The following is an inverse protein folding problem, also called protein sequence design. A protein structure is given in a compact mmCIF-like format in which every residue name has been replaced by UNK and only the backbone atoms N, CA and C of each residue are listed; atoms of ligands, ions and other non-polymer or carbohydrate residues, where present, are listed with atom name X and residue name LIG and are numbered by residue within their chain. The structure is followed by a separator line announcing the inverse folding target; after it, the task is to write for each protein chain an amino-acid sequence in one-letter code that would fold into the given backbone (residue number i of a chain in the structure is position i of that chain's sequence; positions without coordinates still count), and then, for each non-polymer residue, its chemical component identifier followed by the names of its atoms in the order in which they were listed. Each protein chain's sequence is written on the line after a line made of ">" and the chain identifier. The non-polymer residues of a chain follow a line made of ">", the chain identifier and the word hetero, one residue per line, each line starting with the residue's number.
data_IF_027245582167
#
_entry.id   IF_027245582167
#
_cell.length_a   1.000
_cell.length_b   1.000
_cell.length_c   1.000
_cell.angle_alpha   90.00
_cell.angle_beta   90.00
_cell.angle_gamma   90.00
#
_symmetry.space_group_name_H-M   'P 1'
#
loop_
_entity.id
_entity.type
_entity.pdbx_description
1 polymer ?
#
# COMPACT_ATOMS: atom_id res chain seq x y z
N UNK A 1 -18.75 -20.05 8.61
CA UNK A 1 -17.54 -20.56 9.45
C UNK A 1 -16.67 -20.67 8.87
N UNK A 2 -16.09 -20.74 7.28
CA UNK A 2 -15.20 -20.91 6.63
C UNK A 2 -14.74 -19.48 6.60
N UNK A 3 -15.22 -18.43 6.65
CA UNK A 3 -14.31 -17.11 7.01
C UNK A 3 -13.72 -16.86 8.32
N UNK A 4 -14.63 -17.60 9.70
CA UNK A 4 -14.14 -17.12 10.89
C UNK A 4 -12.54 -17.87 11.01
N UNK A 5 -12.60 -19.89 10.75
CA UNK A 5 -11.61 -19.92 11.11
C UNK A 5 -10.34 -19.47 9.78
N UNK A 6 -10.39 -19.25 8.78
CA UNK A 6 -9.80 -18.27 7.67
C UNK A 6 -8.63 -17.61 8.65
N UNK A 7 -9.83 -16.53 8.53
CA UNK A 7 -9.31 -15.21 9.49
C UNK A 7 -8.58 -15.36 10.53
N UNK A 8 -9.07 -16.33 11.52
CA UNK A 8 -8.01 -17.42 12.66
C UNK A 8 -6.71 -17.60 12.16
N UNK A 9 -6.71 -18.63 11.21
CA UNK A 9 -5.20 -19.00 10.75
C UNK A 9 -4.72 -18.13 10.13
N UNK A 10 -4.83 -17.39 9.51
CA UNK A 10 -3.51 -15.82 8.85
C UNK A 10 -3.72 -14.98 10.52
N UNK A 11 -4.29 -14.91 10.84
CA UNK A 11 -3.97 -14.19 12.28
C UNK A 11 -2.99 -15.44 13.06
N UNK A 12 -3.14 -16.22 13.50
CA UNK A 12 -2.03 -17.15 13.80
C UNK A 12 -0.75 -17.45 13.56
N UNK A 13 -0.87 -17.23 12.09
CA UNK A 13 0.77 -17.33 11.43
C UNK A 13 0.72 -16.10 11.40
N UNK A 14 0.37 -14.77 10.94
CA UNK A 14 0.75 -14.09 11.10
C UNK A 14 1.87 -13.58 12.74
N UNK A 15 1.08 -13.53 14.36
CA UNK A 15 1.84 -13.68 14.91
C UNK A 15 3.08 -14.69 14.94
N UNK A 16 3.27 -16.13 14.10
CA UNK A 16 3.71 -16.51 14.14
C UNK A 16 5.15 -16.12 13.28
N UNK A 17 4.58 -15.62 12.17
CA UNK A 17 5.92 -14.81 11.51
C UNK A 17 6.63 -13.62 12.79
N UNK A 18 5.98 -12.65 13.00
CA UNK A 18 6.34 -11.64 14.12
C UNK A 18 7.53 -12.52 15.32
N UNK A 19 7.58 -13.64 15.58
CA UNK A 19 7.93 -14.05 16.67
C UNK A 19 9.41 -14.92 16.19
N UNK A 20 9.40 -14.80 14.47
CA UNK A 20 10.99 -15.49 14.44
C UNK A 20 11.72 -14.53 14.64
N UNK A 21 12.77 -15.37 15.00
CA UNK A 21 14.04 -14.78 15.53
C UNK A 21 14.73 -14.09 14.39
N UNK A 22 14.48 -14.38 13.40
CA UNK A 22 15.71 -13.79 11.98
C UNK A 22 14.78 -12.76 11.26
N UNK A 23 13.54 -12.68 11.76
CA UNK A 23 12.80 -11.41 11.19
C UNK A 23 13.07 -10.19 11.72
N UNK A 24 13.07 -8.86 10.24
CA UNK A 24 12.98 -7.70 10.95
C UNK A 24 12.30 -7.40 11.54
N UNK A 25 11.14 -7.91 11.72
CA UNK A 25 10.06 -7.26 12.43
C UNK A 25 10.39 -7.73 13.88
N UNK A 26 11.34 -8.95 14.20
CA UNK A 26 11.55 -9.47 15.47
C UNK A 26 11.77 -8.59 16.69
N UNK A 27 12.75 -7.46 16.52
CA UNK A 27 13.13 -6.70 17.92
C UNK A 27 11.95 -5.90 18.09
N UNK A 28 11.19 -5.45 17.14
CA UNK A 28 10.39 -4.96 17.66
C UNK A 28 8.69 -5.48 18.26
N UNK A 29 8.44 -6.55 17.71
CA UNK A 29 7.35 -7.35 17.44
C UNK A 29 6.88 -8.48 18.69
N UNK A 30 8.22 -9.44 18.05
CA UNK A 30 8.49 -10.44 18.25
C UNK A 30 8.35 -11.12 20.00
N UNK A 31 9.14 -10.52 21.03
CA UNK A 31 9.13 -10.13 22.39
C UNK A 31 8.06 -9.95 22.90
N UNK A 32 7.51 -9.13 22.19
CA UNK A 32 6.32 -8.19 22.77
C UNK A 32 5.10 -9.06 22.72
N UNK A 33 4.85 -9.82 21.47
CA UNK A 33 3.84 -10.91 20.70
C UNK A 33 4.19 -11.65 22.25
N UNK A 34 4.93 -12.60 22.29
CA UNK A 34 5.76 -13.41 22.96
C UNK A 34 5.03 -13.13 24.81
N UNK A 35 4.86 -11.85 25.06
CA UNK A 35 4.65 -11.92 26.37
C UNK A 35 3.29 -11.08 26.42
N UNK A 36 2.54 -11.83 25.69
CA UNK A 36 0.92 -11.34 26.04
C UNK A 36 0.07 -12.39 25.49
N UNK A 37 -0.02 -13.52 26.28
CA UNK A 37 -1.28 -14.51 26.08
C UNK A 37 -2.62 -14.29 25.95
N UNK A 38 -3.19 -14.57 25.35
CA UNK A 38 -4.55 -14.62 24.63
C UNK A 38 -4.21 -13.51 23.77
N UNK A 39 -3.73 -13.06 23.03
CA UNK A 39 -3.09 -11.61 22.11
C UNK A 39 -4.51 -12.06 20.86
N UNK A 40 -4.03 -13.51 20.47
CA UNK A 40 -4.97 -13.21 19.08
C UNK A 40 -6.40 -13.60 19.26
N UNK A 41 -6.71 -14.04 20.58
CA UNK A 41 -8.00 -14.23 21.39
C UNK A 41 -8.87 -12.46 21.34
N UNK A 42 -8.03 -11.63 21.68
CA UNK A 42 -8.36 -10.17 22.27
C UNK A 42 -8.50 -9.47 20.11
N UNK A 43 -7.66 -9.67 19.93
CA UNK A 43 -7.61 -9.25 18.17
C UNK A 43 -8.61 -9.97 17.28
N UNK A 44 -9.09 -10.96 17.55
CA UNK A 44 -10.32 -11.06 17.00
C UNK A 44 -11.57 -10.48 17.52
N UNK A 45 -11.37 -10.41 18.95
CA UNK A 45 -12.64 -9.93 19.48
C UNK A 45 -12.80 -8.19 18.88
N UNK A 46 -11.75 -7.28 19.33
CA UNK A 46 -11.35 -6.49 18.23
C UNK A 46 -12.44 -6.09 16.52
N UNK A 47 -12.29 -7.43 15.97
CA UNK A 47 -12.68 -7.06 14.63
C UNK A 47 -14.33 -7.20 14.20
N UNK A 48 -14.73 -6.55 13.73
CA UNK A 48 -16.50 -6.55 13.89
C UNK A 48 -16.76 -8.03 13.29
N UNK A 49 -17.98 -8.40 13.16
CA UNK A 49 -18.59 -9.83 13.00
C UNK A 49 -18.76 -9.42 10.81
N UNK A 50 -19.18 -8.46 10.94
CA UNK A 50 -19.64 -7.54 9.58
C UNK A 50 -18.58 -7.83 8.71
N UNK A 51 -17.11 -8.14 9.03
CA UNK A 51 -16.20 -7.74 8.02
C UNK A 51 -16.25 -9.67 8.14
N UNK A 52 -16.60 -10.60 8.84
CA UNK A 52 -16.36 -11.85 8.54
C UNK A 52 -17.17 -12.44 7.37
N UNK A 53 -18.59 -11.94 7.74
CA UNK A 53 -19.72 -11.82 6.86
C UNK A 53 -19.64 -11.15 5.33
N UNK A 54 -18.95 -10.45 5.30
CA UNK A 54 -18.23 -9.66 4.58
C UNK A 54 -17.20 -10.56 3.48
N UNK A 55 -16.57 -10.90 4.32
CA UNK A 55 -15.34 -12.72 3.68
C UNK A 55 -16.58 -13.60 3.33
N UNK A 56 -16.92 -14.07 4.07
CA UNK A 56 -17.82 -14.71 3.35
C UNK A 56 -18.49 -14.75 2.32
N UNK A 57 -18.92 -14.01 1.99
CA UNK A 57 -20.17 -13.34 0.76
C UNK A 57 -19.06 -13.07 -0.31
N UNK A 58 -17.63 -13.25 -0.52
CA UNK A 58 -16.93 -12.69 -1.43
C UNK A 58 -17.06 -12.35 -2.02
N UNK A 59 -18.40 -11.18 -2.06
CA UNK A 59 -18.47 -9.67 -2.88
C UNK A 59 -17.53 -8.69 -2.79
N UNK A 60 -16.73 -8.31 -3.72
CA UNK A 60 -15.99 -6.86 -4.09
C UNK A 60 -16.40 -5.63 -4.25
N UNK A 61 -18.13 -5.97 -4.30
CA UNK A 61 -18.75 -4.90 -4.76
C UNK A 61 -18.19 -3.33 -3.54
N UNK A 62 -18.48 -2.32 -4.11
CA UNK A 62 -18.77 -1.28 -3.53
C UNK A 62 -20.01 -0.91 -2.61
N UNK A 63 -21.14 -1.54 -2.66
CA UNK A 63 -22.45 -1.80 -1.81
C UNK A 63 -21.92 -2.58 -0.41
N UNK A 64 -21.48 -3.79 -1.16
CA UNK A 64 -20.59 -5.02 -0.03
C UNK A 64 -19.94 -4.15 1.17
N UNK A 65 -19.08 -3.31 0.35
CA UNK A 65 -17.85 -2.68 1.72
C UNK A 65 -18.63 -1.77 2.07
N UNK A 66 -19.18 -0.88 1.69
CA UNK A 66 -20.71 -0.21 2.51
C UNK A 66 -21.34 -1.02 3.68
N UNK A 67 -21.81 -1.80 3.13
CA UNK A 67 -22.55 -2.73 4.19
C UNK A 67 -21.84 -3.33 5.23
N UNK A 68 -20.46 -3.33 5.66
CA UNK A 68 -19.68 -3.31 6.89
C UNK A 68 -19.93 -2.56 7.30
N UNK A 69 -20.58 -1.04 7.08
CA UNK A 69 -20.92 0.08 8.05
C UNK A 69 -19.65 0.28 9.38
N UNK A 70 -20.72 0.84 10.21
CA UNK A 70 -19.79 0.72 11.30
C UNK A 70 -19.86 2.62 11.91
N UNK A 71 -19.07 3.20 13.19
CA UNK A 71 -19.69 3.88 13.38
C UNK A 71 -18.83 5.24 13.03
N UNK A 72 -18.76 5.80 11.83
CA UNK A 72 -18.53 7.09 11.64
C UNK A 72 -17.98 8.33 12.03
N UNK A 73 -18.45 8.17 13.37
CA UNK A 73 -18.66 9.52 14.23
C UNK A 73 -17.53 8.67 15.49
N UNK A 74 -17.09 7.61 15.57
CA UNK A 74 -15.82 6.92 16.80
C UNK A 74 -14.97 7.58 16.71
N UNK A 75 -14.70 7.54 18.52
CA UNK A 75 -13.66 9.35 18.28
C UNK A 75 -12.22 8.04 18.80
N UNK A 76 -12.30 7.05 18.74
CA UNK A 76 -11.73 6.00 19.85
C UNK A 76 -10.63 5.46 18.22
N UNK A 77 -9.34 4.89 18.85
CA UNK A 77 -8.74 3.88 17.96
C UNK A 77 -9.60 2.84 16.94
N UNK A 78 -9.21 2.62 15.54
CA UNK A 78 -9.03 1.79 14.80
C UNK A 78 -8.62 1.39 13.68
N UNK A 79 -9.15 0.10 12.82
CA UNK A 79 -9.08 0.19 11.51
C UNK A 79 -10.07 0.27 10.86
N UNK A 80 -10.28 1.11 9.40
CA UNK A 80 -11.23 1.05 8.40
C UNK A 80 -10.99 0.62 6.84
N UNK A 81 -12.10 0.30 6.32
CA UNK A 81 -11.71 0.14 5.09
C UNK A 81 -12.30 1.57 4.42
N UNK A 82 -11.30 2.32 3.32
CA UNK A 82 -12.05 3.24 2.66
C UNK A 82 -12.28 2.40 0.70
N UNK A 83 -13.68 1.72 0.81
CA UNK A 83 -13.91 1.99 -0.20
C UNK A 83 -14.28 2.43 -1.41
N UNK A 84 -13.96 2.55 -2.71
CA UNK A 84 -13.43 3.69 -3.77
C UNK A 84 -14.12 3.31 -5.08
N UNK A 85 -15.28 3.99 -5.91
CA UNK A 85 -15.10 3.36 -7.11
C UNK A 85 -15.07 4.26 -7.97
N UNK A 86 -13.91 3.85 -9.22
CA UNK A 86 -13.26 5.04 -10.05
C UNK A 86 -14.02 5.20 -10.90
N UNK A 87 -14.03 6.33 -11.81
CA UNK A 87 -14.23 6.62 -13.00
C UNK A 87 -14.27 5.25 -14.15
N UNK A 88 -13.47 4.86 -13.76
CA UNK A 88 -12.95 3.51 -14.77
C UNK A 88 -14.02 2.10 -14.15
N UNK A 89 -15.17 2.86 -13.19
CA UNK A 89 -16.14 1.71 -13.01
C UNK A 89 -15.20 0.35 -11.94
N UNK A 90 -13.70 0.39 -11.54
CA UNK A 90 -13.50 -0.57 -11.32
C UNK A 90 -13.66 0.17 -9.78
N UNK A 91 -13.91 -0.90 -8.30
CA UNK A 91 -13.58 -0.85 -7.09
C UNK A 91 -12.36 -1.18 -6.76
N UNK A 92 -11.97 -0.09 -5.81
CA UNK A 92 -11.14 0.20 -5.24
C UNK A 92 -10.74 -0.03 -3.77
N UNK A 93 -9.67 -1.12 -2.72
CA UNK A 93 -10.34 -0.43 -1.96
C UNK A 93 -8.31 -0.20 -0.68
N UNK A 94 -8.58 0.86 0.26
CA UNK A 94 -7.34 0.75 1.07
C UNK A 94 -7.91 0.66 2.55
N UNK A 95 -7.00 0.25 2.91
CA UNK A 95 -7.33 -0.51 4.58
C UNK A 95 -6.39 0.92 5.22
N UNK A 96 -6.53 1.32 6.53
CA UNK A 96 -6.07 2.51 7.08
C UNK A 96 -6.09 1.92 8.90
N UNK A 97 -5.39 2.58 9.51
CA UNK A 97 -5.39 2.64 10.76
C UNK A 97 -5.72 4.20 11.54
N UNK A 98 -6.24 4.51 12.69
CA UNK A 98 -6.09 5.77 13.27
C UNK A 98 -6.44 5.81 14.79
N UNK A 99 -5.35 6.85 15.60
CA UNK A 99 -5.98 6.68 16.76
C UNK A 99 -7.29 7.50 16.94
N UNK A 100 -7.60 8.19 16.17
CA UNK A 100 -9.70 8.72 16.27
C UNK A 100 -9.74 8.48 15.06
N UNK A 101 -10.84 7.48 14.42
CA UNK A 101 -11.35 7.42 13.42
C UNK A 101 -12.18 8.75 12.85
N UNK A 102 -12.67 9.40 13.21
CA UNK A 102 -13.90 10.28 13.35
C UNK A 102 -12.68 11.42 12.79
N UNK A 103 -11.67 11.29 13.34
CA UNK A 103 -10.34 12.75 12.57
C UNK A 103 -9.82 12.17 11.48
N UNK A 104 -9.62 11.11 11.40
CA UNK A 104 -8.72 10.76 9.78
C UNK A 104 -10.04 11.02 8.97
N UNK A 105 -11.55 10.37 9.35
CA UNK A 105 -12.44 10.94 8.14
C UNK A 105 -12.50 11.64 7.53
N UNK A 106 -12.98 13.30 8.73
CA UNK A 106 -12.65 14.45 8.19
C UNK A 106 -11.68 14.96 7.60
N UNK A 107 -10.17 14.44 8.07
CA UNK A 107 -9.12 14.74 7.09
C UNK A 107 -9.41 13.79 5.65
N UNK A 108 -10.11 12.77 5.17
CA UNK A 108 -10.12 12.07 4.12
C UNK A 108 -11.29 13.31 3.23
N UNK A 109 -11.81 13.35 4.05
CA UNK A 109 -13.15 14.43 2.73
C UNK A 109 -12.54 15.35 2.73
N UNK A 110 -11.73 16.24 3.39
CA UNK A 110 -11.15 17.63 3.30
C UNK A 110 -10.09 17.36 1.77
N UNK A 111 -10.47 18.21 0.78
CA UNK A 111 -9.71 18.45 -0.42
C UNK A 111 -8.34 18.72 -0.30
N UNK A 112 -8.23 20.07 0.64
CA UNK A 112 -7.37 20.80 0.56
C UNK A 112 -5.97 19.50 1.44
N UNK A 113 -6.63 19.11 2.55
CA UNK A 113 -5.66 17.68 3.22
C UNK A 113 -4.94 16.78 2.30
N UNK A 114 -6.09 16.12 1.48
CA UNK A 114 -5.62 15.30 0.33
C UNK A 114 -4.48 15.84 -0.49
N UNK A 115 -4.86 17.21 -0.93
CA UNK A 115 -3.48 17.89 -1.78
C UNK A 115 -2.31 17.61 -1.20
N UNK A 116 -2.14 18.14 0.12
CA UNK A 116 -0.82 18.62 0.65
C UNK A 116 -0.34 17.16 1.24
N UNK A 117 -1.17 15.87 1.16
CA UNK A 117 -0.69 14.74 1.77
C UNK A 117 -0.58 13.58 0.66
N UNK A 118 -0.32 14.05 -0.93
CA UNK A 118 -0.23 13.33 -2.17
C UNK A 118 0.13 11.58 -1.94
N UNK A 119 -1.65 10.56 -2.06
CA UNK A 119 -0.58 9.40 -2.06
C UNK A 119 -1.27 8.79 -2.94
N UNK A 120 -1.51 7.17 -3.56
CA UNK A 120 -2.22 6.55 -4.60
C UNK A 120 -3.32 6.63 -3.88
N UNK A 121 -3.89 6.34 -2.75
CA UNK A 121 -4.83 6.44 -1.92
C UNK A 121 -5.72 7.85 -2.02
N UNK A 122 -5.36 8.51 -2.07
CA UNK A 122 -5.80 10.23 -2.53
C UNK A 122 -6.19 10.43 -3.69
N UNK A 123 -5.30 9.90 -5.00
CA UNK A 123 -5.32 9.98 -6.37
C UNK A 123 -6.53 8.74 -6.60
N UNK A 124 -6.41 7.64 -6.38
CA UNK A 124 -7.92 7.01 -5.86
C UNK A 124 -9.16 7.95 -6.02
N UNK A 125 -9.42 8.36 -4.62
CA UNK A 125 -10.24 9.28 -4.07
C UNK A 125 -10.61 10.17 -5.30
N UNK A 126 -9.48 11.12 -6.40
CA UNK A 126 -9.56 12.04 -7.10
C UNK A 126 -10.12 11.36 -8.40
N UNK A 127 -10.26 10.30 -8.67
CA UNK A 127 -10.61 9.83 -9.56
C UNK A 127 -11.63 8.88 -9.77
N UNK A 128 -12.54 9.29 -8.68
CA UNK A 128 -13.72 8.44 -8.08
C UNK A 128 -14.81 9.12 -8.41
N UNK A 129 -15.97 8.38 -8.68
CA UNK A 129 -17.42 8.55 -8.83
C UNK A 129 -17.93 8.87 -7.37
N UNK A 130 -17.84 8.13 -6.66
CA UNK A 130 -18.69 7.74 -5.39
C UNK A 130 -17.70 6.78 -4.60
N UNK A 131 -17.65 7.23 -2.86
CA UNK A 131 -16.28 6.50 -2.22
C UNK A 131 -17.49 6.39 -0.84
N UNK A 132 -16.87 5.64 -0.18
CA UNK A 132 -17.32 4.87 1.17
C UNK A 132 -16.71 4.42 2.17
N UNK A 133 -16.54 4.85 3.45
CA UNK A 133 -15.73 4.37 4.39
C UNK A 133 -17.21 3.07 5.38
N UNK A 134 -15.80 2.14 5.75
CA UNK A 134 -16.50 1.37 7.02
C UNK A 134 -15.52 0.82 8.00
N UNK A 135 -15.95 0.66 9.05
CA UNK A 135 -15.14 0.54 10.19
C UNK A 135 -14.77 -1.52 10.25
N UNK A 136 -13.40 -1.45 10.19
CA UNK A 136 -13.06 -3.35 10.15
C UNK A 136 -13.20 -3.53 11.81
N UNK A 137 -12.46 -2.51 12.59
CA UNK A 137 -12.26 -3.21 13.94
C UNK A 137 -12.11 -2.11 14.72
N UNK A 138 -12.48 -1.97 16.34
CA UNK A 138 -11.82 -0.81 17.26
C UNK A 138 -10.93 -1.82 18.23
N UNK A 139 -10.49 -1.01 18.58
CA UNK A 139 -9.90 -1.10 20.31
C UNK A 139 -10.38 -0.46 21.31
N UNK A 140 -11.06 -1.14 22.60
CA UNK A 140 -11.96 -0.41 23.55
C UNK A 140 -11.02 1.05 24.56
N UNK A 141 -12.21 1.70 24.64
CA UNK A 141 -11.70 2.88 25.17
C UNK A 141 -10.81 3.18 25.85
N UNK A 142 -9.89 4.04 26.29
CA UNK A 142 -8.55 3.94 27.61
C UNK A 142 -9.50 4.10 28.74
N UNK A 143 -10.17 4.59 28.42
CA UNK A 143 -11.42 4.84 29.77
C UNK A 143 -12.19 4.01 30.13
N UNK A 144 -12.20 2.66 29.42
CA UNK A 144 -13.17 1.21 29.67
C UNK A 144 -12.29 0.72 31.19
N UNK A 145 -13.31 -0.13 31.68
CA UNK A 145 -12.59 -0.65 33.14
C UNK A 145 -11.76 -1.69 32.87
N UNK A 146 -10.82 -1.75 33.06
CA UNK A 146 -9.81 -3.15 33.09
C UNK A 146 -8.85 -2.69 31.87
N UNK A 147 -8.56 -1.75 30.85
CA UNK A 147 -7.94 -1.05 29.69
C UNK A 147 -6.62 -1.73 29.76
N UNK A 148 -5.95 -1.44 30.95
CA UNK A 148 -4.43 -1.88 30.98
C UNK A 148 -3.96 -3.22 31.16
N UNK A 149 -5.43 -4.01 31.61
CA UNK A 149 -5.15 -5.51 32.11
C UNK A 149 -5.27 -6.01 30.32
N UNK A 150 -5.83 -5.50 29.23
CA UNK A 150 -6.37 -6.35 27.81
C UNK A 150 -4.89 -6.95 27.67
N UNK A 151 -4.71 -7.80 26.63
CA UNK A 151 -3.77 -8.06 26.03
C UNK A 151 -3.09 -6.91 25.20
N UNK A 152 -2.24 -6.53 25.14
CA UNK A 152 -1.16 -5.62 24.20
C UNK A 152 -1.75 -4.12 24.28
N UNK A 153 -2.39 -4.07 25.11
CA UNK A 153 -2.68 -2.24 25.71
C UNK A 153 -1.66 -1.87 26.52
N UNK A 154 -1.04 -2.80 26.80
CA UNK A 154 0.44 -1.83 26.61
C UNK A 154 1.25 -1.28 25.97
N UNK A 155 0.62 -1.43 24.26
CA UNK A 155 1.43 -0.62 23.26
C UNK A 155 0.28 -0.80 22.40
N UNK A 156 -0.51 -0.36 22.09
CA UNK A 156 -1.76 0.19 21.26
C UNK A 156 -1.36 0.41 20.32
N UNK A 157 -0.23 0.86 19.97
CA UNK A 157 0.16 1.00 19.00
C UNK A 157 0.75 -0.31 18.05
N UNK A 158 1.66 -1.04 18.63
CA UNK A 158 1.98 -1.83 18.16
C UNK A 158 0.26 -2.63 17.88
N UNK A 159 -0.34 -3.00 18.10
CA UNK A 159 -1.74 -3.96 18.73
C UNK A 159 -2.74 -2.75 16.94
N UNK A 160 -2.50 -1.70 17.04
CA UNK A 160 -2.93 -1.09 15.79
C UNK A 160 -2.38 -1.71 14.83
N UNK A 161 -0.85 -1.83 14.25
CA UNK A 161 -0.09 -2.08 13.64
C UNK A 161 -0.53 -3.40 13.09
N UNK A 162 -0.88 -4.20 14.26
CA UNK A 162 -1.09 -5.54 13.44
C UNK A 162 -2.33 -6.06 13.31
N UNK A 163 -3.22 -5.10 13.66
CA UNK A 163 -4.98 -5.63 13.02
C UNK A 163 -5.23 -4.72 11.77
N UNK A 164 -3.66 -3.46 11.59
CA UNK A 164 -4.22 -2.73 9.82
C UNK A 164 -3.69 -4.21 9.00
N UNK A 165 -2.28 -4.89 9.66
CA UNK A 165 -1.71 -5.78 8.79
C UNK A 165 -2.57 -6.87 8.62
N UNK A 166 -3.49 -7.05 9.83
CA UNK A 166 -4.56 -8.58 9.24
C UNK A 166 -5.46 -8.19 8.35
N UNK A 167 -5.85 -6.99 8.70
CA UNK A 167 -7.19 -6.78 7.81
C UNK A 167 -6.76 -6.17 6.76
N UNK A 168 -5.21 -5.90 6.06
CA UNK A 168 -5.21 -6.36 4.76
C UNK A 168 -4.82 -7.49 4.18
N UNK A 169 -4.08 -8.51 4.89
CA UNK A 169 -4.21 -10.15 4.73
C UNK A 169 -6.00 -10.37 4.15
N UNK A 170 -6.54 -9.79 5.22
CA UNK A 170 -8.03 -10.74 5.08
C UNK A 170 -8.60 -10.53 3.72
N UNK A 171 -8.23 -9.08 3.53
CA UNK A 171 -8.68 -8.85 2.33
C UNK A 171 -7.76 -8.05 0.86
N UNK A 172 -6.61 -8.89 0.66
CA UNK A 172 -5.79 -9.11 -0.11
C UNK A 172 -5.10 -8.12 -0.68
N UNK A 173 -5.23 -6.54 0.24
CA UNK A 173 -5.15 -5.11 -0.27
C UNK A 173 -3.81 -4.90 -0.31
N UNK A 174 -2.50 -5.76 0.13
CA UNK A 174 -1.30 -5.56 0.28
C UNK A 174 -0.43 -5.86 -1.56
N UNK A 175 0.75 -5.46 -1.42
CA UNK A 175 1.54 -5.79 -3.32
C UNK A 175 1.86 -6.90 -2.72
N UNK A 176 1.41 -8.09 -3.84
CA UNK A 176 1.67 -9.48 -4.14
C UNK A 176 3.17 -10.07 -3.25
N UNK A 177 4.16 -9.41 -3.15
CA UNK A 177 5.40 -9.58 -2.99
C UNK A 177 5.26 -9.66 -1.09
N UNK A 178 4.52 -8.55 -0.45
CA UNK A 178 3.75 -8.76 1.05
C UNK A 178 3.20 -9.73 0.90
N UNK A 179 2.45 -10.06 0.21
CA UNK A 179 1.15 -10.70 0.70
C UNK A 179 1.39 -12.53 0.75
N UNK A 180 2.35 -12.59 0.00
CA UNK A 180 3.44 -14.39 -0.19
C UNK A 180 4.17 -13.84 0.75
N UNK A 181 4.75 -13.08 1.41
CA UNK A 181 5.50 -13.01 2.95
C UNK A 181 4.78 -13.61 3.90
N UNK A 182 3.63 -13.32 4.26
CA UNK A 182 2.78 -12.79 5.09
C UNK A 182 1.57 -13.85 5.04
N UNK A 183 0.98 -14.67 4.31
CA UNK A 183 0.02 -15.15 3.91
C UNK A 183 0.45 -16.49 4.46
N UNK A 184 -0.21 -17.41 5.25
CA UNK A 184 -0.38 -18.91 5.30
C UNK A 184 0.39 -19.95 4.06
N UNK A 185 0.59 -20.81 4.24
CA UNK A 185 1.17 -21.32 2.74
C UNK A 185 -0.43 -22.08 2.59
N UNK A 186 -0.27 -21.96 1.14
CA UNK A 186 -1.64 -22.58 0.40
C UNK A 186 -2.78 -21.66 0.12
N UNK A 187 -3.06 -20.38 0.56
CA UNK A 187 -3.47 -19.69 0.68
C UNK A 187 -3.32 -17.54 -0.74
N UNK A 188 -4.59 -17.98 -1.40
CA UNK A 188 -4.43 -17.64 -2.61
C UNK A 188 -4.06 -16.02 -2.60
N UNK A 189 -2.56 -15.59 -2.67
CA UNK A 189 -2.29 -14.24 -2.80
C UNK A 189 -2.88 -13.13 -3.71
N UNK A 190 -3.74 -13.60 -4.69
CA UNK A 190 -3.73 -13.12 -5.69
C UNK A 190 -5.03 -12.06 -5.37
N UNK A 191 -4.90 -10.81 -5.56
CA UNK A 191 -6.24 -10.02 -5.04
C UNK A 191 -7.25 -10.20 -5.97
N UNK A 192 -8.54 -10.65 -5.61
CA UNK A 192 -9.84 -10.39 -6.15
C UNK A 192 -10.27 -8.94 -6.07
N UNK A 193 -11.29 -8.64 -6.81
CA UNK A 193 -12.05 -7.34 -6.48
C UNK A 193 -12.38 -7.36 -4.63
N UNK A 194 -12.43 -6.09 -4.67
CA UNK A 194 -11.66 -4.80 -4.60
C UNK A 194 -10.22 -4.55 -4.80
N UNK A 195 -9.66 -3.97 -6.30
CA UNK A 195 -7.92 -3.56 -6.51
C UNK A 195 -7.67 -3.11 -5.08
N UNK A 196 -6.01 -3.67 -4.93
CA UNK A 196 -5.84 -3.29 -3.56
C UNK A 196 -5.01 -1.56 -4.11
N UNK A 197 -4.92 -0.74 -2.91
CA UNK A 197 -3.97 0.81 -2.87
C UNK A 197 -3.20 0.65 -1.73
N UNK A 198 -3.02 -0.08 -0.86
CA UNK A 198 -1.93 -0.56 0.65
C UNK A 198 -0.76 -0.63 -0.42
N UNK A 199 0.03 0.44 -0.27
CA UNK A 199 1.57 -0.06 -0.56
C UNK A 199 2.96 0.26 0.69
N UNK A 200 2.15 0.30 1.36
CA UNK A 200 2.75 0.57 2.78
C UNK A 200 2.49 -0.77 3.69
N UNK A 201 3.63 -1.44 3.75
CA UNK A 201 3.46 -2.73 5.28
C UNK A 201 3.11 -1.69 6.54
N UNK A 202 2.03 -2.21 6.99
CA UNK A 202 1.60 -1.54 7.89
C UNK A 202 2.36 -1.93 9.30
N UNK A 203 3.35 -2.38 9.62
CA UNK A 203 4.25 -3.14 10.25
C UNK A 203 5.09 -2.44 10.84
N UNK A 204 5.32 -1.10 8.98
CA UNK A 204 6.72 -0.48 9.29
C UNK A 204 6.21 1.09 10.29
N UNK A 205 4.97 1.20 10.21
CA UNK A 205 4.24 2.50 11.16
C UNK A 205 4.98 2.30 12.24
N UNK A 206 5.36 3.73 12.29
CA UNK A 206 6.32 4.28 13.03
C UNK A 206 7.64 3.59 13.76
N UNK A 207 8.18 2.97 12.44
CA UNK A 207 9.62 3.20 12.90
C UNK A 207 10.26 4.29 12.04
N UNK A 208 11.56 4.67 12.35
CA UNK A 208 12.32 5.72 11.60
C UNK A 208 13.36 4.96 10.70
N UNK A 209 13.45 3.41 10.44
CA UNK A 209 13.89 3.41 9.05
C UNK A 209 13.15 3.63 7.94
N UNK A 210 14.17 3.67 7.00
CA UNK A 210 13.55 4.53 5.31
C UNK A 210 12.76 2.91 4.73
N UNK A 211 11.26 3.51 4.59
CA UNK A 211 10.14 2.40 4.05
C UNK A 211 10.85 2.37 3.12
N UNK A 212 10.51 0.99 2.46
CA UNK A 212 11.23 -0.14 1.56
C UNK A 212 10.12 0.44 0.46
N UNK A 213 10.83 1.07 -0.82
CA UNK A 213 9.79 1.41 -2.18
C UNK A 213 9.32 -0.22 -2.62
N UNK A 214 7.90 0.06 -3.36
CA UNK A 214 7.67 -0.97 -3.42
C UNK A 214 7.58 -0.39 -4.78
N UNK A 215 7.80 -2.44 -5.59
CA UNK A 215 7.81 -1.81 -7.53
C UNK A 215 5.95 -1.51 -7.83
N UNK A 216 5.87 -1.16 -8.54
CA UNK A 216 3.98 -0.98 -9.13
C UNK A 216 4.28 -1.06 -10.22
N UNK A 217 5.03 -0.68 -11.00
CA UNK A 217 5.21 -1.35 -12.68
C UNK A 217 4.75 -2.19 -13.15
N UNK A 218 4.41 -3.50 -12.63
CA UNK A 218 3.83 -4.66 -13.46
C UNK A 218 2.37 -4.34 -12.95
N UNK A 219 1.65 -3.19 -12.36
CA UNK A 219 0.14 -3.35 -12.20
C UNK A 219 -0.57 -3.81 -13.23
N UNK A 220 -1.59 -3.90 -13.27
CA UNK A 220 -2.25 -4.03 -14.04
C UNK A 220 -3.32 -3.53 -14.19
N UNK A 221 -3.42 -2.26 -13.11
CA UNK A 221 -4.79 -0.99 -12.63
C UNK A 221 -3.72 -0.24 -13.33
N UNK A 222 -4.98 0.15 -14.27
CA UNK A 222 -4.27 1.83 -15.03
C UNK A 222 -4.55 2.84 -14.06
N UNK A 223 -5.20 3.07 -13.55
CA UNK A 223 -5.21 4.32 -12.54
C UNK A 223 -3.71 4.26 -11.55
N UNK A 224 -2.98 2.98 -11.26
CA UNK A 224 -1.63 2.49 -10.59
C UNK A 224 -0.94 3.38 -11.61
N UNK A 225 -0.86 2.89 -12.69
CA UNK A 225 0.27 3.10 -14.20
C UNK A 225 0.24 4.44 -14.37
N UNK A 226 -0.90 5.49 -14.42
CA UNK A 226 -1.14 7.26 -14.70
C UNK A 226 -0.88 7.54 -13.22
N UNK A 227 -0.52 7.27 -12.05
CA UNK A 227 0.14 7.71 -11.00
C UNK A 227 1.33 7.61 -10.93
N UNK A 228 2.07 6.15 -11.19
CA UNK A 228 3.22 6.58 -11.91
C UNK A 228 4.09 7.31 -12.58
N UNK A 229 3.26 7.54 -13.69
CA UNK A 229 3.56 7.59 -14.79
C UNK A 229 3.58 9.64 -14.69
N UNK A 230 2.66 9.90 -13.74
CA UNK A 230 2.56 11.53 -13.43
C UNK A 230 3.67 12.08 -12.18
N UNK A 231 4.07 10.98 -11.63
CA UNK A 231 5.34 11.38 -11.08
C UNK A 231 6.69 11.39 -11.47
N UNK A 232 6.88 10.22 -12.66
CA UNK A 232 7.78 10.42 -13.48
C UNK A 232 7.91 11.80 -14.16
N UNK A 233 7.23 12.39 -14.73
CA UNK A 233 7.25 13.58 -15.35
C UNK A 233 6.95 14.64 -14.67
N UNK A 234 6.78 14.86 -13.30
CA UNK A 234 6.93 15.88 -11.83
C UNK A 234 8.43 15.51 -11.89
N UNK A 235 9.51 14.43 -12.06
CA UNK A 235 10.69 14.51 -11.32
C UNK A 235 11.50 15.15 -12.83
N UNK A 236 11.37 14.11 -14.00
CA UNK A 236 12.10 15.20 -14.99
C UNK A 236 11.50 16.56 -15.12
N UNK A 237 10.80 17.00 -15.07
CA UNK A 237 10.43 18.69 -14.86
C UNK A 237 10.94 19.63 -14.13
N UNK A 238 10.99 18.61 -13.14
CA UNK A 238 12.52 19.31 -12.03
C UNK A 238 13.86 19.04 -12.55
N UNK A 239 14.40 18.38 -12.66
CA UNK A 239 15.18 17.88 -13.50
C UNK A 239 16.09 19.14 -14.48
N UNK A 240 15.09 19.44 -15.63
CA UNK A 240 14.85 20.46 -16.63
C UNK A 240 14.81 21.71 -16.26
N UNK A 241 14.51 22.35 -14.91
CA UNK A 241 14.20 23.37 -14.52
C UNK A 241 15.43 23.78 -13.76
N UNK A 242 15.90 23.16 -13.08
CA UNK A 242 17.25 22.84 -12.69
C UNK A 242 18.47 23.22 -13.25
N UNK A 243 18.30 22.14 -14.80
CA UNK A 243 19.50 22.64 -15.60
C UNK A 243 19.11 23.74 -16.60
N UNK A 244 18.06 24.45 -17.04
CA UNK A 244 18.13 25.83 -17.39
C UNK A 244 18.15 27.00 -16.64
N UNK A 245 18.00 27.00 -15.37
CA UNK A 245 19.23 27.91 -14.12
C UNK A 245 20.51 28.01 -14.02
N UNK A 246 20.96 28.15 -15.19
CA UNK A 246 22.58 28.06 -14.57
C UNK A 246 22.55 28.95 -13.74
N UNK A 247 23.39 28.77 -12.78
CA UNK A 247 24.02 29.46 -11.64
C UNK A 247 24.73 30.22 -11.76
N UNK A 248 23.90 31.31 -11.24
CA UNK A 248 25.08 32.69 -11.65
C UNK A 248 25.96 32.79 -10.33
N UNK A 249 27.04 31.80 -10.65
CA UNK A 249 28.47 31.99 -9.60
C UNK A 249 28.85 33.41 -9.74
N UNK A 250 28.43 33.70 -8.66
CA UNK A 250 29.08 34.74 -7.84
C UNK A 250 29.99 34.34 -7.03
N UNK A 251 31.18 34.55 -7.40
CA UNK A 251 32.71 34.01 -6.38
C UNK A 251 32.54 35.06 -5.63
N UNK A 252 32.20 35.21 -4.57
CA UNK A 252 32.91 35.39 -3.32
C UNK A 252 32.00 34.59 -2.12
N UNK A 253 33.16 35.01 -1.01
CA UNK A 253 33.19 33.63 -0.39
C UNK A 253 32.43 32.21 0.36
N UNK A 254 33.77 31.08 -0.38
CA UNK A 254 33.42 29.90 0.40
C UNK A 254 33.85 30.02 1.98
N UNK A 255 33.45 29.92 2.76
CA UNK A 255 33.36 29.23 3.66
C UNK A 255 32.41 28.14 4.27
N UNK A 256 33.19 27.01 4.02
CA UNK A 256 32.99 25.97 4.08
C UNK A 256 31.77 25.07 4.57
N UNK A 257 31.32 24.83 3.08
CA UNK A 257 30.29 23.24 2.79
C UNK A 257 31.92 21.97 2.66
N UNK A 258 32.16 21.22 3.51
CA UNK A 258 32.62 20.19 3.47
C UNK A 258 32.04 18.84 2.81
N UNK A 259 32.02 18.86 1.74
CA UNK A 259 31.40 17.69 0.48
C UNK A 259 32.09 16.34 0.68
N UNK A 260 31.37 16.02 2.10
CA UNK A 260 31.75 14.36 2.46
C UNK A 260 31.43 13.54 1.03
N UNK A 261 32.57 12.50 0.68
CA UNK A 261 33.03 11.86 -0.37
C UNK A 261 31.62 11.01 -0.30
N UNK A 262 31.05 10.75 0.31
CA UNK A 262 29.70 10.28 0.11
C UNK A 262 28.88 10.48 -0.62
N UNK A 263 28.54 12.26 -0.54
CA UNK A 263 27.80 12.49 -1.55
C UNK A 263 28.24 12.72 -2.96
N UNK A 264 29.33 13.12 -3.63
CA UNK A 264 29.93 12.69 -4.35
C UNK A 264 29.62 11.48 -5.19
N UNK A 265 29.51 10.09 -4.34
CA UNK A 265 29.44 9.00 -4.65
C UNK A 265 28.26 8.42 -5.18
N UNK A 266 26.93 9.52 -4.64
CA UNK A 266 25.55 9.46 -4.77
C UNK A 266 24.91 9.68 -6.09
N UNK A 267 26.07 11.31 -6.00
CA UNK A 267 25.53 11.90 -7.43
C UNK A 267 25.96 11.07 -8.72
N UNK A 268 27.21 10.53 -8.59
CA UNK A 268 27.71 9.46 -9.36
C UNK A 268 27.02 8.52 -9.81
N UNK A 269 26.26 7.25 -8.80
CA UNK A 269 25.76 6.61 -8.99
C UNK A 269 24.13 6.65 -9.46
N UNK A 270 23.37 7.90 -9.48
CA UNK A 270 22.07 8.43 -9.69
C UNK A 270 22.76 8.84 -11.47
N UNK A 271 23.60 9.20 -11.82
CA UNK A 271 24.37 9.60 -13.29
C UNK A 271 24.56 8.34 -14.20
N UNK A 272 25.03 7.54 -13.73
CA UNK A 272 25.75 6.31 -14.18
C UNK A 272 23.87 5.35 -14.39
N UNK A 273 23.33 5.41 -13.21
CA UNK A 273 22.25 4.50 -13.09
C UNK A 273 20.92 4.89 -14.43
N UNK A 274 20.56 6.19 -14.29
CA UNK A 274 20.46 7.28 -15.46
C UNK A 274 20.66 6.98 -16.93
N UNK A 275 22.03 6.62 -17.13
CA UNK A 275 22.39 6.82 -18.42
C UNK A 275 22.60 5.11 -18.81
N UNK A 276 22.43 3.97 -17.99
CA UNK A 276 21.98 2.69 -18.17
C UNK A 276 20.54 2.46 -18.42
N UNK A 277 19.66 3.04 -18.13
CA UNK A 277 17.86 2.80 -18.22
C UNK A 277 17.73 3.59 -19.67
N UNK A 278 18.20 4.93 -19.91
CA UNK A 278 18.84 5.45 -21.11
C UNK A 278 18.57 4.63 -22.73
N UNK A 279 20.08 3.68 -22.21
CA UNK A 279 21.18 3.03 -23.29
C UNK A 279 20.04 1.35 -23.78
N UNK A 280 19.33 1.24 -22.24
CA UNK A 280 18.54 0.12 -22.26
C UNK A 280 16.86 -0.01 -23.31
N UNK A 281 16.52 1.36 -23.08
CA UNK A 281 15.35 1.67 -23.82
C UNK A 281 15.51 1.61 -25.62
N UNK A 282 16.83 2.33 -25.95
CA UNK A 282 16.99 2.46 -27.51
C UNK A 282 17.27 1.41 -28.02
N UNK A 283 16.92 -0.26 -27.84
CA UNK A 283 17.23 -1.51 -28.92
C UNK A 283 16.42 -1.77 -28.90
N UNK A 284 14.81 -1.40 -29.53
CA UNK A 284 13.94 -2.98 -30.05
C UNK A 284 14.57 -2.93 -31.29
N UNK A 285 14.79 -4.35 -31.30
CA UNK A 285 14.99 -5.38 -32.22
C UNK A 285 13.82 -5.29 -33.55
N UNK A 286 14.10 -4.63 -34.71
CA UNK A 286 12.79 -4.40 -35.76
C UNK A 286 12.85 -5.36 -35.80
N UNK A 287 11.49 -6.35 -35.78
CA UNK A 287 10.92 -7.46 -36.62
C UNK A 287 10.03 -7.03 -37.25
N UNK A 288 11.02 -6.88 -38.67
CA UNK A 288 10.12 -6.59 -40.19
C UNK A 288 8.74 -7.79 -40.52
N UNK A 289 7.49 -7.33 -40.57
CA UNK A 289 6.84 -7.97 -41.02
C UNK A 289 7.41 -8.99 -42.49
N UNK A 290 6.66 -9.96 -42.82
CA UNK A 290 6.94 -10.82 -44.23
C UNK A 290 6.63 -9.76 -45.22
N UNK A 291 6.90 -10.22 -46.26
CA UNK A 291 6.87 -9.65 -47.60
C UNK A 291 5.52 -10.24 -48.50
N UNK A 292 4.77 -9.71 -48.67
CA UNK A 292 3.78 -10.01 -49.72
C UNK A 292 4.10 -11.17 -50.65
N UNK A 293 3.67 -12.37 -51.36
CA UNK A 293 4.36 -13.10 -52.28
C UNK A 293 3.84 -12.09 -53.48
N UNK A 294 4.69 -12.22 -54.70
CA UNK A 294 4.77 -11.98 -55.77
C UNK A 294 3.81 -12.20 -56.50
N UNK A 295 3.12 -11.26 -57.16
CA UNK A 295 2.02 -11.71 -58.25
C UNK A 295 2.50 -12.44 -59.34
N UNK A 296 1.45 -13.21 -59.61
CA UNK A 296 1.64 -15.03 -60.46
C UNK A 296 1.27 -14.17 -62.00
N UNK A 297 2.39 -14.60 -62.51
CA UNK A 297 2.77 -14.12 -64.28
C UNK A 297 1.33 -14.55 -64.77
N UNK A 298 0.90 -13.65 -66.00
CA UNK A 298 -0.61 -13.83 -66.35
C UNK A 298 -0.17 -14.44 -67.41
N UNK A 299 -0.48 -15.54 -68.47
CA UNK A 299 -1.01 -16.29 -69.01
C UNK A 299 -0.30 -17.70 -70.09
N UNK A 300 -1.22 -17.85 -70.81
CA UNK A 300 -0.80 -18.57 -71.99
C UNK A 300 -0.71 -20.41 -72.03
N UNK A 301 -2.00 -20.88 -72.33
CA UNK A 301 -2.28 -22.28 -73.06
C UNK A 301 -2.04 -23.57 -72.89
N UNK A 302 -3.41 -24.22 -73.42
CA UNK A 302 -3.40 -25.58 -72.75
C UNK A 302 -4.70 -26.02 -72.91
#
# INVERSE_FOLDING_TARGET
>A
MAASREAQAILAHLLSKLQETDSKYFPRYGKWVQSHESLDEFLMRCLRPEVLRFLQLGSGTIDAMRNIGGDLKFEGRGIYVHGILGLDKRVRAYIGQSTSLSTRFKQHWNFRYRRDNPSLHYYGVQHSTFDTFSVLATLPSSTSPGFGNLPGMSRPDLVLNILEMWCCLLFRSLPMKTLDEFLPPGYIAKPSLPWPLNIANPLDHGDQQKRDWVDLSGSQDTLINEYLNQKVQKVEQKVDRQDRHPSHFRSDEIDGIVLTPGAVIVLSAAIIFGFFLIRKSMNPQIVRPPLPPPPKPKGWWG
#
